data_IF_571403649632
#
_entry.id   IF_571403649632
#
_cell.length_a   1.000
_cell.length_b   1.000
_cell.length_c   1.000
_cell.angle_alpha   90.00
_cell.angle_beta   90.00
_cell.angle_gamma   90.00
#
_symmetry.space_group_name_H-M   'P 1'
#
loop_
_entity.id
_entity.type
_entity.pdbx_description
1 polymer ?
#
# COMPACT_ATOMS: atom_id res chain seq x y z
N UNK A 1 -20.04 15.75 -7.33
CA UNK A 1 -19.95 14.42 -7.84
C UNK A 1 -18.90 13.63 -6.55
N UNK A 2 -19.77 12.34 -5.97
CA UNK A 2 -18.50 11.69 -5.52
C UNK A 2 -17.80 11.51 -5.51
N UNK A 3 -16.43 11.64 -4.48
CA UNK A 3 -15.08 11.13 -4.87
C UNK A 3 -15.11 9.65 -5.01
N UNK A 4 -13.88 9.01 -6.03
CA UNK A 4 -13.82 8.11 -6.01
C UNK A 4 -12.43 7.69 -5.39
N UNK A 5 -12.27 6.51 -4.80
CA UNK A 5 -11.21 5.58 -4.12
C UNK A 5 -10.99 4.29 -4.60
N UNK A 6 -9.59 4.10 -4.68
CA UNK A 6 -9.34 2.89 -4.79
C UNK A 6 -8.03 2.28 -3.53
N UNK A 7 -8.39 1.01 -3.07
CA UNK A 7 -7.98 0.72 -1.55
C UNK A 7 -7.72 -0.73 -2.29
N UNK A 8 -6.01 -0.98 -1.96
CA UNK A 8 -5.36 -2.03 -1.81
C UNK A 8 -5.68 -3.30 -0.52
N UNK A 9 -5.94 -4.35 -0.56
CA UNK A 9 -6.35 -5.48 0.74
C UNK A 9 -7.27 -4.59 1.70
N UNK A 10 -8.56 -4.29 0.77
CA UNK A 10 -9.14 -4.02 1.31
C UNK A 10 -10.93 -5.06 2.41
N UNK A 11 -9.79 -6.29 1.89
CA UNK A 11 -10.87 -7.58 2.63
C UNK A 11 -11.18 -7.73 3.95
N UNK A 12 -9.43 -6.90 4.48
CA UNK A 12 -9.73 -7.46 6.11
C UNK A 12 -8.35 -6.02 6.84
N UNK A 13 -8.56 -6.41 8.00
CA UNK A 13 -8.04 -5.41 9.15
C UNK A 13 -8.04 -3.73 8.63
N UNK A 14 -6.86 -3.67 8.59
CA UNK A 14 -6.79 -1.93 8.22
C UNK A 14 -7.16 -2.11 6.60
N UNK A 15 -7.20 -2.29 5.99
CA UNK A 15 -7.60 -1.87 4.76
C UNK A 15 -9.52 -1.90 4.42
N UNK A 16 -10.10 -2.92 5.51
CA UNK A 16 -11.35 -3.21 5.80
C UNK A 16 -11.84 -1.71 6.15
N UNK A 17 -11.22 -1.40 7.39
CA UNK A 17 -11.68 -0.33 8.10
C UNK A 17 -11.50 1.07 7.48
N UNK A 18 -10.26 0.97 6.70
CA UNK A 18 -10.47 2.26 5.74
C UNK A 18 -11.42 2.02 4.56
N UNK A 19 -11.73 1.15 3.93
CA UNK A 19 -12.67 1.04 3.00
C UNK A 19 -14.31 1.26 3.47
N UNK A 20 -13.86 0.97 4.74
CA UNK A 20 -16.43 1.23 5.15
C UNK A 20 -15.86 2.62 5.51
N UNK A 21 -14.88 3.07 6.43
CA UNK A 21 -14.63 4.82 6.90
C UNK A 21 -14.83 5.81 5.34
N UNK A 22 -14.39 5.10 3.85
CA UNK A 22 -14.52 5.91 3.45
C UNK A 22 -15.90 5.66 2.53
N UNK A 23 -16.21 4.59 2.56
CA UNK A 23 -18.13 4.88 1.85
C UNK A 23 -18.41 5.59 2.97
N UNK A 24 -18.54 5.49 4.19
CA UNK A 24 -19.71 6.67 4.73
C UNK A 24 -18.92 7.66 4.86
N UNK A 25 -18.03 8.14 4.03
CA UNK A 25 -17.92 9.55 3.91
C UNK A 25 -18.12 10.10 2.37
N UNK A 26 -18.87 8.86 1.81
CA UNK A 26 -19.10 9.28 0.19
C UNK A 26 -18.50 8.88 -0.86
N UNK A 27 -17.54 8.18 -0.85
CA UNK A 27 -16.38 7.65 -1.75
C UNK A 27 -17.02 6.54 -2.65
N UNK A 28 -17.16 6.79 -3.95
CA UNK A 28 -17.23 5.85 -4.69
C UNK A 28 -15.63 4.56 -4.65
N UNK A 29 -16.11 3.34 -4.28
CA UNK A 29 -15.33 2.27 -4.06
C UNK A 29 -14.83 1.57 -4.85
N UNK A 30 -13.66 1.44 -5.70
CA UNK A 30 -13.25 0.25 -6.25
C UNK A 30 -11.97 -0.58 -5.01
N UNK A 31 -12.26 -1.75 -4.33
CA UNK A 31 -11.86 -2.32 -3.72
C UNK A 31 -10.83 -3.40 -4.53
N UNK A 32 -9.38 -3.84 -4.30
CA UNK A 32 -8.76 -4.61 -5.29
C UNK A 32 -8.05 -5.89 -4.13
N UNK A 33 -8.54 -6.96 -4.12
CA UNK A 33 -8.28 -7.97 -3.29
C UNK A 33 -8.54 -9.19 -4.50
N UNK A 34 -7.75 -10.52 -3.69
CA UNK A 34 -7.39 -12.04 -4.09
C UNK A 34 -8.45 -12.67 -4.15
N UNK A 35 -9.25 -12.66 -3.09
CA UNK A 35 -10.09 -13.58 -2.83
C UNK A 35 -11.79 -12.67 -3.36
N UNK A 36 -12.40 -13.55 -4.40
CA UNK A 36 -13.79 -13.01 -4.79
C UNK A 36 -15.10 -13.02 -3.46
N UNK A 37 -15.09 -13.88 -3.19
CA UNK A 37 -15.99 -14.48 -1.65
C UNK A 37 -16.05 -13.12 -0.53
N UNK A 38 -14.59 -12.79 -0.33
CA UNK A 38 -14.22 -11.92 0.47
C UNK A 38 -14.25 -10.67 0.10
N UNK A 39 -14.27 -10.04 -1.25
CA UNK A 39 -14.19 -8.89 -1.84
C UNK A 39 -15.82 -8.90 -1.90
N UNK A 40 -16.66 -9.75 -2.43
CA UNK A 40 -17.94 -9.62 -2.28
C UNK A 40 -18.73 -9.18 -0.89
N UNK A 41 -18.45 -10.16 0.17
CA UNK A 41 -18.73 -10.18 1.96
C UNK A 41 -18.73 -8.68 2.22
N UNK A 42 -17.50 -7.66 1.61
CA UNK A 42 -16.93 -6.37 2.23
C UNK A 42 -18.41 -5.46 1.37
N UNK A 43 -18.20 -5.64 0.07
CA UNK A 43 -19.50 -4.96 -1.05
C UNK A 43 -20.84 -4.85 -0.62
N UNK A 44 -21.23 -6.20 0.16
CA UNK A 44 -22.44 -6.69 0.61
C UNK A 44 -22.62 -5.58 1.76
N UNK A 45 -21.48 -5.64 2.81
CA UNK A 45 -21.81 -5.14 4.21
C UNK A 45 -21.39 -3.29 4.03
N UNK A 46 -20.74 -2.96 2.75
CA UNK A 46 -20.78 -1.43 2.99
C UNK A 46 -22.14 -1.02 2.14
N UNK A 47 -22.58 -1.85 0.85
CA UNK A 47 -23.64 -1.27 0.68
C UNK A 47 -24.90 -1.58 1.66
N UNK A 48 -25.02 -2.39 2.18
CA UNK A 48 -25.74 -2.10 3.31
C UNK A 48 -25.77 -1.30 4.24
N UNK A 49 -24.60 -0.96 4.88
CA UNK A 49 -24.56 0.29 5.92
C UNK A 49 -24.62 1.56 5.33
N UNK A 50 -24.07 1.96 4.53
CA UNK A 50 -24.29 3.15 3.69
C UNK A 50 -24.69 2.94 2.23
N UNK A 51 -26.31 3.32 3.08
CA UNK A 51 -27.16 3.59 1.40
C UNK A 51 -26.69 4.83 1.00
N UNK A 52 -26.49 3.84 -0.35
CA UNK A 52 -26.06 4.91 -2.03
C UNK A 52 -24.74 4.48 -2.06
N UNK A 53 -23.80 4.01 -1.14
CA UNK A 53 -22.69 3.64 -1.40
C UNK A 53 -22.30 2.46 -2.80
N UNK A 54 -21.43 2.82 -3.74
CA UNK A 54 -21.45 2.03 -4.44
C UNK A 54 -19.79 1.61 -5.02
N UNK A 55 -19.65 -0.02 -4.73
CA UNK A 55 -18.53 -0.57 -4.65
C UNK A 55 -18.42 -1.70 -5.93
N UNK A 56 -17.02 -1.39 -6.53
CA UNK A 56 -16.65 -2.29 -7.55
C UNK A 56 -15.10 -3.35 -7.27
N UNK A 57 -15.87 -4.37 -7.20
CA UNK A 57 -14.60 -5.36 -6.49
C UNK A 57 -13.91 -5.62 -8.12
N UNK A 58 -12.27 -5.15 -7.51
CA UNK A 58 -11.21 -5.65 -8.84
C UNK A 58 -10.23 -6.53 -8.27
N UNK A 59 -10.64 -8.11 -8.85
CA UNK A 59 -9.62 -9.19 -8.65
C UNK A 59 -8.26 -8.79 -8.97
N UNK A 60 -7.14 -9.20 -7.93
CA UNK A 60 -5.98 -9.28 -8.71
C UNK A 60 -5.00 -9.79 -7.30
N UNK A 61 -4.21 -10.69 -7.88
CA UNK A 61 -3.28 -10.92 -6.81
C UNK A 61 -1.95 -10.14 -6.85
N UNK A 62 -1.47 -9.08 -5.69
CA UNK A 62 -0.43 -8.31 -6.00
C UNK A 62 1.07 -9.01 -6.04
N UNK A 63 0.99 -10.81 -5.98
CA UNK A 63 1.89 -11.14 -6.15
C UNK A 63 2.09 -11.38 -7.57
N UNK A 64 1.24 -10.80 -8.39
CA UNK A 64 1.86 -10.64 -9.69
C UNK A 64 1.30 -9.40 -10.39
N UNK A 65 2.52 -9.02 -11.03
CA UNK A 65 2.50 -7.79 -12.21
C UNK A 65 1.53 -7.86 -13.13
N UNK A 66 0.97 -9.18 -13.78
CA UNK A 66 0.36 -9.28 -14.93
C UNK A 66 -1.28 -8.69 -14.02
N UNK A 67 -1.71 -9.05 -13.19
CA UNK A 67 -2.93 -9.57 -12.31
C UNK A 67 -2.97 -7.55 -12.29
N UNK A 68 -2.40 -6.97 -11.80
CA UNK A 68 -1.93 -5.50 -10.97
C UNK A 68 -2.44 -5.07 -12.50
N UNK A 69 -1.95 -4.96 -13.70
CA UNK A 69 -1.69 -4.64 -15.25
C UNK A 69 -3.57 -4.62 -15.20
N UNK A 70 -3.96 -5.50 -15.72
CA UNK A 70 -5.26 -5.67 -15.47
C UNK A 70 -6.57 -5.26 -14.88
N UNK A 71 -5.94 -5.24 -13.30
CA UNK A 71 -6.86 -4.11 -12.54
C UNK A 71 -6.76 -3.00 -13.32
N UNK A 72 -5.93 -2.24 -13.09
CA UNK A 72 -5.17 -0.90 -13.48
C UNK A 72 -6.39 -1.03 -14.87
N UNK A 73 -6.30 -1.78 -15.49
CA UNK A 73 -6.60 -1.14 -16.85
C UNK A 73 -8.57 -1.44 -17.02
N UNK A 74 -8.47 -2.53 -16.02
CA UNK A 74 -10.37 -2.55 -16.13
C UNK A 74 -11.11 -1.38 -15.15
N UNK A 75 -10.06 -0.71 -13.91
CA UNK A 75 -10.15 0.85 -13.84
C UNK A 75 -9.89 1.71 -14.51
N UNK A 76 -8.92 1.72 -15.61
CA UNK A 76 -9.21 2.95 -16.13
C UNK A 76 -10.39 2.86 -17.85
N UNK A 77 -10.66 1.90 -17.93
CA UNK A 77 -11.89 1.58 -18.85
C UNK A 77 -13.10 1.94 -18.48
N UNK A 78 -13.64 1.80 -16.86
CA UNK A 78 -14.06 2.11 -16.42
C UNK A 78 -14.72 3.85 -16.61
N UNK A 79 -14.16 4.63 -17.05
CA UNK A 79 -13.65 6.15 -17.41
C UNK A 79 -14.01 7.09 -15.92
N UNK A 80 -13.90 6.16 -15.07
CA UNK A 80 -14.41 7.06 -13.61
C UNK A 80 -12.99 7.75 -13.11
N UNK A 81 -12.71 9.12 -12.53
CA UNK A 81 -11.82 9.57 -12.10
C UNK A 81 -11.51 8.74 -10.63
N UNK A 82 -9.97 9.17 -10.37
CA UNK A 82 -9.04 9.10 -9.31
C UNK A 82 -9.16 9.63 -8.24
N UNK A 83 -9.48 10.05 -7.45
CA UNK A 83 -9.27 11.11 -6.49
C UNK A 83 -8.19 10.95 -5.05
N UNK A 84 -8.07 9.09 -4.94
CA UNK A 84 -7.87 8.65 -3.74
C UNK A 84 -7.08 7.21 -3.88
N UNK A 85 -5.48 6.68 -3.95
CA UNK A 85 -4.88 5.48 -4.04
C UNK A 85 -4.65 5.34 -2.79
N UNK A 86 -5.15 4.10 -1.56
CA UNK A 86 -4.93 3.54 -0.60
C UNK A 86 -4.06 2.47 -1.04
N UNK A 87 -2.58 2.43 -1.02
CA UNK A 87 -1.65 1.19 -1.09
C UNK A 87 -1.89 1.11 0.48
N UNK A 88 -2.52 -0.28 1.00
CA UNK A 88 -2.29 -0.99 2.14
C UNK A 88 -2.12 -1.94 2.29
N UNK A 89 -2.26 -3.16 0.46
CA UNK A 89 -1.88 -4.79 0.84
C UNK A 89 -0.54 -4.69 1.18
N UNK A 90 -0.40 -5.82 2.36
CA UNK A 90 0.75 -6.61 2.43
C UNK A 90 0.99 -7.56 3.34
N UNK A 91 2.28 -8.26 2.97
CA UNK A 91 2.14 -9.55 3.67
C UNK A 91 3.52 -9.35 4.51
N UNK A 92 3.89 -10.74 5.07
CA UNK A 92 5.70 -10.90 5.94
C UNK A 92 5.69 -12.23 5.95
N UNK A 93 6.88 -12.90 5.22
CA UNK A 93 6.96 -14.25 4.99
C UNK A 93 8.03 -14.39 5.94
N UNK A 94 8.13 -15.77 6.76
CA UNK A 94 8.94 -16.36 7.64
C UNK A 94 10.30 -16.82 7.06
N UNK A 95 10.03 -16.95 5.46
CA UNK A 95 11.11 -17.62 4.90
C UNK A 95 10.84 -16.88 3.42
N UNK A 96 12.19 -16.90 2.70
CA UNK A 96 12.33 -16.70 1.47
C UNK A 96 11.34 -17.12 0.46
N UNK A 97 10.57 -16.85 -0.29
CA UNK A 97 9.43 -17.20 -1.30
C UNK A 97 9.37 -16.21 -2.30
N UNK A 98 9.20 -16.46 -3.73
CA UNK A 98 9.05 -16.05 -4.97
C UNK A 98 7.62 -15.63 -5.06
N UNK A 99 6.94 -14.45 -5.69
CA UNK A 99 5.87 -13.83 -6.68
C UNK A 99 6.14 -14.81 -7.67
N UNK A 100 4.58 -14.68 -8.61
CA UNK A 100 4.86 -15.39 -9.92
C UNK A 100 4.92 -14.99 -10.29
N UNK A 101 6.10 -13.90 -10.46
CA UNK A 101 7.19 -13.63 -11.56
C UNK A 101 8.77 -13.60 -10.97
N UNK A 102 8.84 -14.77 -10.44
CA UNK A 102 9.83 -15.37 -10.06
C UNK A 102 10.64 -13.86 -8.56
N UNK A 103 10.13 -12.98 -8.21
CA UNK A 103 10.53 -11.93 -7.38
C UNK A 103 10.55 -12.38 -5.83
N UNK A 104 11.63 -11.83 -5.12
CA UNK A 104 11.30 -12.43 -3.91
C UNK A 104 9.68 -11.63 -2.95
N UNK A 105 8.59 -12.64 -2.98
CA UNK A 105 7.15 -11.90 -2.36
C UNK A 105 7.02 -10.67 -1.28
N UNK A 106 7.97 -10.60 -0.48
CA UNK A 106 7.41 -8.94 0.11
C UNK A 106 7.84 -8.01 -0.02
N UNK A 107 8.94 -8.13 -1.25
CA UNK A 107 9.68 -7.04 -2.03
C UNK A 107 8.29 -7.01 -3.04
N UNK A 108 7.77 -7.40 -3.86
CA UNK A 108 7.13 -7.74 -4.86
C UNK A 108 5.78 -7.25 -4.52
N UNK A 109 5.05 -8.04 -3.37
CA UNK A 109 3.73 -7.51 -2.94
C UNK A 109 3.76 -5.93 -1.80
N UNK A 110 4.44 -5.67 -1.23
CA UNK A 110 4.68 -4.61 -0.30
C UNK A 110 4.94 -3.41 -0.85
N UNK A 111 6.17 -3.46 -1.91
CA UNK A 111 6.54 -2.37 -3.13
C UNK A 111 6.77 -2.21 -4.17
N UNK A 112 7.12 -3.31 -4.97
CA UNK A 112 6.55 -3.56 -6.69
C UNK A 112 5.26 -3.09 -6.65
N UNK A 113 4.37 -3.95 -6.31
CA UNK A 113 2.84 -3.72 -6.39
C UNK A 113 2.61 -2.22 -6.46
N UNK A 114 2.88 -1.26 -4.88
CA UNK A 114 2.35 -0.74 -5.20
C UNK A 114 2.74 0.54 -6.07
N UNK A 115 3.98 0.37 -6.58
CA UNK A 115 4.54 1.51 -7.41
C UNK A 115 4.14 0.93 -8.84
N UNK A 116 3.87 -0.08 -9.03
CA UNK A 116 2.77 -0.32 -10.29
C UNK A 116 1.79 -0.12 -11.05
N UNK A 117 1.17 0.14 -9.63
CA UNK A 117 -0.62 -0.04 -9.19
C UNK A 117 -0.48 2.01 -9.42
N UNK A 118 0.43 2.40 -8.68
CA UNK A 118 0.47 3.83 -9.05
C UNK A 118 1.01 4.40 -10.37
N UNK A 119 1.91 3.74 -11.09
CA UNK A 119 2.62 4.40 -12.16
C UNK A 119 1.51 3.97 -13.30
N UNK A 120 0.76 3.27 -13.50
CA UNK A 120 -0.55 2.29 -14.42
C UNK A 120 -1.74 3.79 -14.09
N UNK A 121 -2.07 3.87 -12.87
CA UNK A 121 -3.06 5.04 -12.33
C UNK A 121 -2.96 6.68 -12.71
N UNK A 122 -1.83 6.82 -12.85
CA UNK A 122 -0.90 8.06 -12.52
C UNK A 122 -1.80 9.20 -13.77
N UNK A 123 -2.05 8.63 -14.61
CA UNK A 123 -2.35 9.72 -15.90
C UNK A 123 -3.89 10.31 -15.22
N UNK A 124 -4.46 8.91 -14.87
CA UNK A 124 -5.61 9.40 -13.81
C UNK A 124 -5.85 9.91 -12.31
N UNK A 125 -5.01 9.80 -11.73
CA UNK A 125 -4.82 10.55 -10.61
C UNK A 125 -4.52 12.22 -10.91
N UNK A 126 -3.82 12.64 -12.04
CA UNK A 126 -3.46 13.73 -12.39
C UNK A 126 -4.30 14.48 -12.74
N UNK A 127 -5.57 13.86 -13.72
CA UNK A 127 -6.58 14.02 -14.43
C UNK A 127 -7.36 14.50 -13.40
N UNK A 128 -7.69 13.84 -12.45
CA UNK A 128 -8.62 14.22 -11.35
C UNK A 128 -8.14 14.56 -9.95
N UNK A 129 -7.10 15.71 -10.25
CA UNK A 129 -6.38 16.21 -9.36
C UNK A 129 -8.03 17.72 -8.50
N UNK A 130 -7.50 17.98 -7.33
CA UNK A 130 -6.71 17.31 -6.74
C UNK A 130 -7.06 15.74 -5.95
N UNK A 131 -5.56 15.18 -6.05
CA UNK A 131 -5.61 13.82 -5.72
C UNK A 131 -4.63 13.53 -4.43
N UNK A 132 -5.12 12.26 -4.09
CA UNK A 132 -4.05 11.70 -2.70
C UNK A 132 -3.16 10.17 -3.08
N UNK A 133 -2.52 9.79 -3.12
CA UNK A 133 -1.60 8.87 -3.09
C UNK A 133 -0.98 8.31 -1.66
N UNK A 134 -1.76 7.23 -0.56
CA UNK A 134 -1.37 6.65 0.43
C UNK A 134 -0.83 5.65 0.64
N UNK A 135 -0.15 5.72 1.44
CA UNK A 135 0.91 4.12 1.68
C UNK A 135 1.70 3.74 2.75
N UNK A 136 1.06 2.41 3.38
CA UNK A 136 1.53 1.90 4.25
C UNK A 136 2.69 0.97 4.23
N UNK A 137 2.95 2.30 5.29
CA UNK A 137 4.63 1.99 5.98
C UNK A 137 4.76 0.89 6.83
N UNK A 138 5.63 1.15 8.06
CA UNK A 138 5.96 0.71 8.96
C UNK A 138 6.80 1.04 10.13
N UNK A 139 6.65 1.32 11.36
CA UNK A 139 8.30 1.28 12.58
C UNK A 139 9.37 0.09 11.73
N UNK A 140 8.98 -0.69 11.22
CA UNK A 140 9.54 -2.21 10.93
C UNK A 140 10.87 -1.47 9.97
N UNK A 141 11.06 -0.84 9.10
CA UNK A 141 11.82 0.11 8.81
C UNK A 141 12.94 0.48 9.35
N UNK A 142 12.64 0.29 10.96
CA UNK A 142 13.81 0.54 12.04
C UNK A 142 14.98 -0.51 12.22
N UNK A 143 14.42 -1.89 11.61
CA UNK A 143 15.13 -3.18 11.58
C UNK A 143 16.07 -3.09 10.59
N UNK A 144 16.22 -2.12 9.73
CA UNK A 144 17.60 -1.98 8.84
C UNK A 144 18.07 -1.00 9.01
N UNK A 145 19.20 -0.44 8.48
CA UNK A 145 20.27 0.55 9.03
C UNK A 145 20.75 1.21 7.74
N UNK A 146 19.75 1.01 6.50
CA UNK A 146 19.72 1.10 4.99
C UNK A 146 18.84 0.93 3.65
N UNK A 147 19.07 1.27 2.69
CA UNK A 147 18.33 0.39 1.59
C UNK A 147 19.92 0.01 1.18
N UNK A 148 19.48 -1.63 1.12
CA UNK A 148 20.31 -2.89 0.17
C UNK A 148 19.97 -2.58 -1.56
N UNK A 149 20.34 -2.07 -2.06
CA UNK A 149 20.19 -1.69 -3.57
C UNK A 149 20.33 -3.08 -4.16
N UNK A 150 21.64 -3.75 -3.78
CA UNK A 150 22.59 -4.59 -4.37
C UNK A 150 22.01 -6.08 -3.88
N UNK A 151 20.41 -6.21 -3.00
CA UNK A 151 20.28 -7.08 -2.94
C UNK A 151 18.76 -7.18 -2.04
N UNK A 152 17.82 -6.69 -3.01
CA UNK A 152 16.64 -6.02 -3.12
C UNK A 152 15.54 -6.95 -2.69
N UNK A 153 15.94 -8.37 -3.11
CA UNK A 153 15.20 -9.84 -2.67
C UNK A 153 16.04 -10.15 -2.01
N UNK A 154 17.06 -10.51 -1.18
CA UNK A 154 17.72 -11.23 -0.20
C UNK A 154 17.92 -12.33 -0.59
N UNK A 155 18.40 -12.21 -1.97
CA UNK A 155 19.53 -14.21 -2.79
C UNK A 155 20.68 -14.09 -2.08
N UNK A 156 21.29 -13.18 -1.73
CA UNK A 156 23.10 -13.42 -1.18
C UNK A 156 22.73 -13.02 0.27
N UNK A 157 22.02 -11.98 0.78
CA UNK A 157 21.63 -11.97 2.51
C UNK A 157 21.27 -13.13 3.36
N UNK A 158 21.42 -13.40 4.27
CA UNK A 158 20.68 -13.91 5.45
C UNK A 158 19.38 -13.86 5.38
N UNK A 159 18.01 -14.30 4.62
CA UNK A 159 17.10 -13.73 5.17
C UNK A 159 16.22 -14.36 6.71
N UNK A 160 16.02 -12.72 6.81
CA UNK A 160 15.25 -12.69 8.36
C UNK A 160 14.19 -12.47 8.15
N UNK A 161 12.96 -12.56 8.87
CA UNK A 161 12.02 -11.88 9.01
C UNK A 161 11.62 -10.44 9.48
N UNK A 162 11.89 -9.57 10.04
CA UNK A 162 12.39 -8.56 10.26
C UNK A 162 12.75 -7.20 9.51
N UNK A 163 13.92 -8.18 8.89
CA UNK A 163 14.90 -7.49 8.47
C UNK A 163 14.65 -6.93 7.06
N UNK A 164 14.34 -8.38 6.63
CA UNK A 164 13.19 -8.47 4.95
C UNK A 164 11.93 -7.54 4.80
N UNK A 165 10.91 -7.65 5.71
CA UNK A 165 10.06 -6.77 5.80
C UNK A 165 10.06 -5.29 6.06
N UNK A 166 11.38 -5.26 7.12
CA UNK A 166 11.88 -3.45 7.21
C UNK A 166 12.32 -3.09 6.37
N UNK A 167 12.86 -3.94 5.60
CA UNK A 167 13.34 -3.32 4.49
C UNK A 167 12.53 -2.99 2.99
N UNK A 168 11.61 -3.93 2.78
CA UNK A 168 10.39 -2.87 1.68
C UNK A 168 9.30 -1.98 2.88
N UNK A 169 9.39 -2.15 3.87
CA UNK A 169 8.70 -0.58 4.49
C UNK A 169 9.69 0.45 4.28
N UNK A 170 11.07 0.43 4.57
CA UNK A 170 11.93 1.62 3.99
C UNK A 170 11.42 1.90 2.32
N UNK A 171 11.77 0.96 1.82
CA UNK A 171 11.52 0.93 0.03
C UNK A 171 10.05 1.95 -0.18
N UNK A 172 9.24 1.82 0.96
CA UNK A 172 8.10 2.45 0.66
C UNK A 172 8.06 3.82 1.15
N UNK A 173 8.93 4.16 1.70
CA UNK A 173 9.15 5.35 2.15
C UNK A 173 10.40 6.16 1.41
N UNK A 174 11.10 5.62 0.91
CA UNK A 174 11.73 6.57 -0.10
C UNK A 174 11.32 6.49 -0.47
N UNK A 175 10.46 5.82 -1.53
CA UNK A 175 9.63 5.73 -3.01
C UNK A 175 8.49 6.66 -2.60
N UNK A 176 7.94 7.11 -1.82
CA UNK A 176 6.82 8.19 -1.39
C UNK A 176 7.89 9.30 -1.78
N UNK A 177 9.16 9.71 -1.06
CA UNK A 177 9.47 11.09 -0.91
C UNK A 177 10.08 11.25 -2.37
N UNK A 178 10.31 10.04 -3.18
CA UNK A 178 10.77 10.21 -4.31
C UNK A 178 9.59 10.68 -5.67
N UNK A 179 8.57 9.84 -5.37
CA UNK A 179 7.23 9.72 -5.71
C UNK A 179 6.76 11.09 -5.59
N UNK A 180 6.94 12.21 -4.21
CA UNK A 180 6.43 13.39 -4.38
C UNK A 180 7.04 14.52 -4.79
N UNK A 181 8.30 14.20 -5.41
CA UNK A 181 8.97 14.89 -6.20
C UNK A 181 9.06 15.07 -7.23
N UNK A 182 8.59 14.08 -8.30
CA UNK A 182 8.11 13.80 -9.47
C UNK A 182 6.33 14.45 -9.44
N UNK A 183 5.94 14.60 -8.43
CA UNK A 183 4.38 14.90 -8.41
C UNK A 183 4.45 16.22 -8.43
N UNK A 184 5.19 17.07 -8.12
CA UNK A 184 5.66 18.19 -8.09
C UNK A 184 4.38 19.69 -9.45
N UNK A 185 3.91 20.28 -8.69
CA UNK A 185 2.56 21.06 -9.71
C UNK A 185 1.81 20.48 -10.39
N UNK A 186 1.98 18.46 -10.16
CA UNK A 186 0.71 18.07 -10.80
C UNK A 186 -0.70 18.27 -9.73
N UNK A 187 -0.63 18.68 -8.83
CA UNK A 187 -1.68 18.63 -8.29
C UNK A 187 -2.36 17.52 -7.09
N UNK A 188 -1.27 16.54 -7.62
CA UNK A 188 -1.47 15.09 -6.66
C UNK A 188 -0.46 14.82 -5.73
N UNK A 189 -0.83 14.58 -4.29
CA UNK A 189 0.21 14.29 -3.23
C UNK A 189 0.62 13.30 -2.53
N UNK A 190 1.65 12.98 -2.12
CA UNK A 190 1.70 11.43 -1.45
C UNK A 190 2.70 10.97 -0.50
N UNK A 191 1.69 10.62 0.41
CA UNK A 191 2.44 10.39 1.61
C UNK A 191 2.23 9.27 2.10
N UNK A 192 2.90 8.63 3.37
CA UNK A 192 3.11 6.91 3.44
C UNK A 192 2.79 7.01 5.44
N UNK A 193 2.70 6.32 5.80
CA UNK A 193 2.56 6.08 7.69
C UNK A 193 2.48 4.63 7.92
N UNK A 194 3.20 4.96 9.38
CA UNK A 194 2.82 3.55 9.93
C UNK A 194 1.53 3.54 10.97
N UNK A 195 0.89 2.20 10.57
CA UNK A 195 -0.80 2.44 10.97
C UNK A 195 -0.67 2.16 12.51
N UNK A 196 0.92 1.70 13.18
CA UNK A 196 0.48 1.24 14.99
C UNK A 196 0.84 -0.03 14.91
N UNK A 197 1.19 -0.98 16.04
CA UNK A 197 0.88 -1.76 15.97
C UNK A 197 -0.61 -2.69 15.93
N UNK A 198 -0.78 -3.54 15.25
CA UNK A 198 -2.20 -3.31 14.82
C UNK A 198 -2.65 -5.00 15.26
N UNK A 199 -4.02 -6.00 15.68
CA UNK A 199 -4.01 -6.79 15.25
C UNK A 199 -4.49 -7.13 13.70
N UNK A 200 -3.73 -7.24 13.04
CA UNK A 200 -4.33 -7.50 11.30
C UNK A 200 -4.23 -9.08 11.36
N UNK A 201 -4.67 -9.94 10.16
CA UNK A 201 -4.65 -10.83 9.27
C UNK A 201 -3.45 -11.16 8.70
N UNK A 202 -2.00 -10.12 9.02
CA UNK A 202 -0.91 -10.11 8.56
C UNK A 202 0.05 -10.97 9.33
N UNK A 203 0.13 -12.18 8.09
CA UNK A 203 1.13 -13.45 8.41
C UNK A 203 0.03 -14.48 8.66
N UNK A 204 -0.80 -14.39 8.42
CA UNK A 204 -1.36 -15.41 8.12
C UNK A 204 -1.49 -16.63 6.84
N UNK A 205 -0.64 -15.97 5.83
CA UNK A 205 -0.08 -16.74 5.05
C UNK A 205 1.14 -17.91 4.96
N UNK A 206 1.54 -17.86 6.67
CA UNK A 206 2.55 -18.23 7.00
C UNK A 206 1.72 -19.72 7.67
N UNK A 207 2.43 -21.00 7.76
CA UNK A 207 1.87 -22.09 8.74
C UNK A 207 0.58 -22.02 9.99
N UNK A 208 0.09 -22.26 9.86
CA UNK A 208 -0.97 -22.17 10.96
C UNK A 208 -0.04 -22.09 12.93
N UNK A 209 0.81 -22.88 12.89
CA UNK A 209 1.52 -22.55 13.86
C UNK A 209 2.72 -21.63 14.26
N UNK A 210 3.46 -21.20 12.89
CA UNK A 210 3.97 -20.00 13.23
C UNK A 210 3.58 -18.62 12.89
N UNK A 211 2.16 -18.86 12.02
CA UNK A 211 1.40 -17.18 12.18
C UNK A 211 1.16 -17.47 14.16
N UNK A 212 0.62 -18.23 14.33
CA UNK A 212 0.17 -17.83 16.14
C UNK A 212 1.39 -17.51 16.71
N UNK A 213 2.21 -17.76 17.02
CA UNK A 213 3.57 -17.44 18.06
C UNK A 213 3.67 -16.13 17.91
N UNK A 214 3.67 -15.56 16.07
CA UNK A 214 4.40 -14.32 15.72
C UNK A 214 2.71 -13.15 16.08
N UNK A 215 1.27 -13.73 16.27
CA UNK A 215 0.56 -13.43 16.96
C UNK A 215 -0.18 -13.55 18.21
N UNK A 216 1.11 -14.25 19.24
CA UNK A 216 0.82 -14.26 20.76
C UNK A 216 1.79 -13.59 21.25
N UNK A 217 2.93 -13.33 20.31
CA UNK A 217 4.52 -12.43 21.45
C UNK A 217 4.29 -11.29 21.56
N UNK A 218 2.69 -10.56 20.58
CA UNK A 218 2.49 -9.40 20.63
C UNK A 218 1.20 -8.57 20.90
N UNK A 219 0.40 -9.76 21.75
CA UNK A 219 -0.52 -9.03 22.27
C UNK A 219 -1.40 -8.40 23.20
N UNK A 220 -0.04 -7.58 24.11
CA UNK A 220 -1.07 -6.61 25.16
C UNK A 220 -0.74 -5.22 24.57
N UNK A 221 -0.61 -4.97 23.30
CA UNK A 221 -0.40 -3.26 22.59
C UNK A 221 -1.31 -3.36 21.55
N UNK A 222 -1.71 -4.24 20.92
CA UNK A 222 -1.95 -4.26 19.38
C UNK A 222 -3.54 -3.51 19.89
N UNK A 223 -3.89 -2.23 18.45
CA UNK A 223 -4.75 -1.43 18.15
C UNK A 223 -5.81 -2.71 17.31
N UNK A 224 -7.00 -1.91 17.77
CA UNK A 224 -8.09 -2.54 16.82
C UNK A 224 -7.72 -2.09 14.97
N UNK A 225 -8.07 -2.54 14.42
CA UNK A 225 -8.16 -2.52 12.80
C UNK A 225 -8.46 -0.73 12.58
N UNK A 226 -9.74 -0.29 13.22
CA UNK A 226 -10.18 1.33 13.18
C UNK A 226 -9.22 1.75 13.87
N UNK A 227 -8.41 1.69 14.62
CA UNK A 227 -7.48 2.75 15.12
C UNK A 227 -5.88 2.46 14.66
N UNK A 228 -6.30 1.40 13.25
CA UNK A 228 -5.46 0.86 12.79
C UNK A 228 -5.16 1.69 11.62
N UNK A 229 -6.53 2.36 11.01
CA UNK A 229 -6.95 2.66 9.78
C UNK A 229 -7.10 4.22 10.27
N UNK A 230 -7.05 5.18 11.71
CA UNK A 230 -6.84 6.31 11.59
C UNK A 230 -6.17 7.21 10.64
N UNK A 231 -4.82 6.82 10.79
CA UNK A 231 -3.81 7.29 10.25
C UNK A 231 -3.64 7.44 8.68
N UNK A 232 -4.71 6.42 7.98
CA UNK A 232 -4.89 6.21 7.11
C UNK A 232 -5.88 6.59 6.27
N UNK A 233 -6.78 7.08 6.85
CA UNK A 233 -7.93 7.39 6.60
C UNK A 233 -7.51 9.27 7.08
N UNK A 234 -7.01 9.70 7.86
CA UNK A 234 -6.57 11.49 8.13
C UNK A 234 -5.83 11.70 7.13
N UNK A 235 -4.68 10.90 6.22
CA UNK A 235 -3.86 11.43 5.11
C UNK A 235 -5.11 11.04 3.68
N UNK A 236 -5.74 10.05 3.64
CA UNK A 236 -6.75 10.24 2.66
C UNK A 236 -7.99 11.15 2.94
N UNK A 237 -8.40 11.72 3.83
CA UNK A 237 -9.68 12.60 3.58
C UNK A 237 -9.77 13.99 4.47
N UNK A 238 -8.45 14.23 5.28
CA UNK A 238 -8.54 15.48 6.54
C UNK A 238 -7.92 16.88 5.60
N UNK A 239 -8.79 17.88 5.62
CA UNK A 239 -8.20 19.11 5.05
C UNK A 239 -6.54 19.06 5.52
N UNK A 240 -6.31 18.86 6.69
CA UNK A 240 -4.97 19.60 7.38
C UNK A 240 -3.92 19.27 6.48
N UNK A 241 -4.15 18.19 5.69
CA UNK A 241 -2.81 17.52 5.18
C UNK A 241 -3.01 17.86 4.12
N UNK A 242 -3.72 19.03 3.24
CA UNK A 242 -3.98 19.47 1.82
C UNK A 242 -2.58 19.82 1.67
N UNK A 243 -2.08 19.42 0.13
CA UNK A 243 -0.98 20.31 -0.34
C UNK A 243 0.37 19.10 0.38
N UNK A 244 0.18 19.00 2.06
CA UNK A 244 1.55 17.89 2.11
C UNK A 244 1.72 16.67 1.53
N UNK A 245 2.80 16.43 1.31
CA UNK A 245 3.29 15.47 0.10
C UNK A 245 4.67 15.21 0.90
N UNK A 246 5.27 13.73 0.58
CA UNK A 246 6.62 13.55 0.67
C UNK A 246 6.89 13.04 2.32
N UNK A 247 5.94 13.01 3.08
CA UNK A 247 5.80 13.10 4.39
C UNK A 247 5.78 11.42 4.82
N UNK A 248 5.97 11.51 6.28
CA UNK A 248 5.90 9.63 7.22
C UNK A 248 5.34 10.20 8.08
N UNK A 249 3.72 9.53 8.46
CA UNK A 249 3.41 9.64 9.49
C UNK A 249 3.14 8.71 10.51
N UNK A 250 2.89 9.09 11.89
CA UNK A 250 2.40 7.97 12.81
C UNK A 250 1.42 9.17 13.67
N UNK A 251 0.62 8.39 13.96
CA UNK A 251 -0.86 8.44 14.75
C UNK A 251 -1.22 10.46 14.60
N UNK A 252 -1.28 10.44 13.11
CA UNK A 252 -2.04 11.38 12.42
C UNK A 252 -1.36 12.70 12.33
N UNK A 253 0.52 12.29 12.62
CA UNK A 253 1.52 13.62 13.08
C UNK A 253 2.43 13.43 12.13
N UNK A 254 3.16 14.30 11.64
CA UNK A 254 4.39 14.11 10.76
C UNK A 254 5.46 12.99 11.23
N UNK A 255 6.22 12.35 11.48
CA UNK A 255 7.05 11.92 12.38
C UNK A 255 8.50 11.77 11.77
N UNK A 256 9.25 12.06 12.55
CA UNK A 256 10.93 12.15 12.76
C UNK A 256 11.40 11.20 12.15
N UNK A 257 12.10 10.23 10.48
CA UNK A 257 12.63 9.38 10.52
C UNK A 257 14.18 9.74 10.01
N UNK A 258 15.36 8.49 10.62
CA UNK A 258 16.30 8.28 10.62
C UNK A 258 16.77 9.30 9.03
N UNK A 259 18.30 9.39 9.11
CA UNK A 259 18.94 9.66 7.60
C UNK A 259 18.78 8.87 6.28
N UNK A 260 18.93 7.78 7.02
CA UNK A 260 18.82 6.73 5.61
C UNK A 260 17.57 6.41 5.14
N UNK A 261 16.83 6.98 5.68
CA UNK A 261 15.25 6.90 5.54
C UNK A 261 14.54 8.46 4.59
N UNK A 262 15.32 9.79 4.67
CA UNK A 262 15.65 10.46 4.06
C UNK A 262 16.53 10.50 3.02
N UNK A 263 17.28 9.98 2.47
CA UNK A 263 18.24 9.79 1.19
C UNK A 263 17.75 9.77 0.19
N UNK A 264 17.59 11.16 -0.38
CA UNK A 264 16.88 11.20 -1.84
C UNK A 264 18.30 10.77 -2.70
N UNK A 265 18.96 10.36 -2.78
CA UNK A 265 20.06 9.85 -3.73
C UNK A 265 19.28 8.42 -3.68
N UNK A 266 19.76 7.88 -2.69
CA UNK A 266 18.66 6.15 -1.98
C UNK A 266 17.35 6.17 -2.81
N UNK A 267 16.48 7.12 -2.76
CA UNK A 267 15.03 6.95 -3.38
C UNK A 267 14.93 6.89 -4.49
N UNK A 268 15.70 7.92 -5.75
CA UNK A 268 16.55 8.03 -6.72
C UNK A 268 16.71 6.49 -7.51
N UNK A 269 17.94 5.84 -6.78
CA UNK A 269 18.14 4.90 -6.76
C UNK A 269 17.13 3.65 -7.02
N UNK A 270 16.90 3.72 -5.79
CA UNK A 270 15.31 2.55 -5.25
C UNK A 270 14.56 2.93 -6.94
N UNK A 271 14.48 4.22 -7.21
CA UNK A 271 12.91 3.92 -8.36
C UNK A 271 13.74 3.49 -9.68
N UNK A 272 14.85 3.53 -9.98
CA UNK A 272 15.26 3.18 -11.33
C UNK A 272 15.57 2.02 -10.94
N UNK A 273 15.69 1.24 -9.59
CA UNK A 273 16.48 -0.12 -9.69
C UNK A 273 14.58 -0.71 -10.18
N UNK A 274 13.65 -0.04 -9.41
CA UNK A 274 12.40 -0.82 -8.90
C UNK A 274 11.87 -0.89 -11.10
N UNK A 275 12.05 0.36 -11.42
CA UNK A 275 11.56 0.33 -12.75
C UNK A 275 11.89 -0.37 -13.53
N UNK A 276 13.33 -1.42 -13.09
CA UNK A 276 14.00 -1.89 -14.26
C UNK A 276 12.85 -3.42 -13.89
N UNK A 277 12.61 -3.97 -13.09
CA UNK A 277 11.53 -4.88 -12.36
C UNK A 277 10.44 -4.85 -13.30
N UNK A 278 10.01 -4.10 -13.29
CA UNK A 278 8.05 -3.21 -13.73
C UNK A 278 8.50 -2.47 -14.80
N UNK A 279 9.43 -2.91 -16.03
CA UNK A 279 9.71 -2.36 -17.15
C UNK A 279 8.34 -2.44 -18.70
N UNK A 280 8.48 -4.25 -18.01
CA UNK A 280 7.75 -4.94 -19.33
C UNK A 280 5.94 -4.42 -19.25
N UNK A 281 5.49 -4.25 -17.42
CA UNK A 281 4.50 -4.33 -17.23
C UNK A 281 4.04 -2.50 -17.73
N UNK A 282 4.77 -1.88 -17.28
CA UNK A 282 4.31 -0.39 -17.60
C UNK A 282 4.22 -0.10 -19.37
N UNK A 283 5.15 -0.59 -19.76
CA UNK A 283 5.07 -0.27 -21.48
C UNK A 283 4.41 -1.32 -22.14
N UNK A 284 3.90 -2.31 -21.86
CA UNK A 284 3.23 -3.42 -22.62
C UNK A 284 2.27 -2.49 -23.68
N UNK A 285 1.33 -2.56 -25.05
CA UNK A 285 0.46 -2.01 -25.70
C UNK A 285 -0.49 -3.37 -25.19
#
# INVERSE_FOLDING_TARGET
MAKTAMVTGATNGIGRATALALAGQGYELFVLCRNPDKGQQLKDEIETTHAGASVTVLLADLASLSDIRQAAQTFLDSGKPLHLLVNNAGVVNTRRKESRDGIEENFAVNHLAYMLLTELLLPRLKSSAPARIVSVSSEAHKFVSGLQLDDLEFTHSRYKTFKVYGHAKLCNILWTKELARRLEGSGVTANCLHPGAVRTGLGHQNSRVLGKIMSVLMKPFFRTPEQGAATSIYLATSPEVEGITGEYFIDCKPAKLKPYATDLVAASRLWDASNDYLRDFLTAD
#
